data_IF_758172890333
#
_entry.id   IF_758172890333
#
_cell.length_a   1.000
_cell.length_b   1.000
_cell.length_c   1.000
_cell.angle_alpha   90.00
_cell.angle_beta   90.00
_cell.angle_gamma   90.00
#
_symmetry.space_group_name_H-M   'P 1'
#
loop_
_entity.id
_entity.type
_entity.pdbx_description
1 polymer ?
#
# COMPACT_ATOMS: atom_id res chain seq x y z
N UNK A 1 -7.38 22.55 27.66
CA UNK A 1 -5.68 22.21 27.92
C UNK A 1 -5.66 20.56 27.08
N UNK A 2 -5.40 20.00 26.50
CA UNK A 2 -4.89 18.61 25.83
C UNK A 2 -3.73 18.47 26.64
N UNK A 3 -3.94 16.84 27.30
CA UNK A 3 -3.03 16.61 28.13
C UNK A 3 -1.95 15.68 27.69
N UNK A 4 -1.27 15.97 28.21
CA UNK A 4 0.19 15.75 27.76
C UNK A 4 0.42 14.08 27.53
N UNK A 5 0.49 13.34 26.30
CA UNK A 5 0.57 12.02 26.59
C UNK A 5 2.39 11.43 26.63
N UNK A 6 2.72 10.41 27.24
CA UNK A 6 4.08 9.83 27.23
C UNK A 6 4.88 9.94 26.63
N UNK A 7 5.98 10.10 26.87
CA UNK A 7 7.24 9.65 25.64
C UNK A 7 8.45 8.60 25.96
N UNK A 8 7.87 7.67 26.27
CA UNK A 8 8.45 6.30 26.21
C UNK A 8 9.98 6.05 26.04
N UNK A 9 9.79 6.47 24.73
CA UNK A 9 10.69 6.45 23.36
C UNK A 9 11.72 7.15 23.24
N UNK A 10 12.78 7.16 22.35
CA UNK A 10 13.85 8.14 21.68
C UNK A 10 14.45 9.22 22.46
N UNK A 11 14.74 8.93 23.62
CA UNK A 11 15.58 9.27 25.04
C UNK A 11 14.09 10.86 25.79
N UNK A 12 12.91 10.27 25.50
CA UNK A 12 12.12 10.96 26.19
C UNK A 12 11.58 11.75 25.13
N UNK A 13 11.48 12.08 23.94
CA UNK A 13 11.58 12.60 22.75
C UNK A 13 9.83 12.22 22.26
N UNK A 14 9.61 10.93 21.99
CA UNK A 14 8.45 10.02 20.90
C UNK A 14 7.69 9.57 22.25
N UNK A 15 6.28 9.58 21.56
CA UNK A 15 5.30 9.00 21.73
C UNK A 15 5.35 7.49 21.40
N UNK A 16 4.88 7.15 22.25
CA UNK A 16 4.19 5.34 21.50
C UNK A 16 3.69 5.70 20.22
N UNK A 17 2.56 6.30 19.69
CA UNK A 17 2.34 6.22 18.45
C UNK A 17 3.73 6.93 17.54
N UNK A 18 3.88 7.72 17.88
CA UNK A 18 4.79 8.29 16.77
C UNK A 18 6.23 7.50 16.85
N UNK A 19 6.67 6.32 17.83
CA UNK A 19 7.51 5.18 17.45
C UNK A 19 6.85 4.06 16.62
N UNK A 20 5.51 3.75 16.85
CA UNK A 20 4.92 2.51 15.67
C UNK A 20 5.18 3.50 14.51
N UNK A 21 4.41 4.54 14.41
CA UNK A 21 4.44 5.05 13.16
C UNK A 21 5.71 5.81 12.52
N UNK A 22 6.24 5.81 12.59
CA UNK A 22 8.36 5.82 12.44
C UNK A 22 8.33 4.18 12.12
N UNK A 23 8.13 3.36 12.51
CA UNK A 23 8.30 1.80 12.28
C UNK A 23 7.92 1.26 10.56
N UNK A 24 6.20 1.80 10.83
CA UNK A 24 5.81 1.72 10.07
C UNK A 24 5.90 1.96 8.50
N UNK A 25 5.93 3.84 8.96
CA UNK A 25 6.82 3.82 7.61
C UNK A 25 8.14 3.39 7.09
N UNK A 26 8.76 3.04 7.89
CA UNK A 26 10.32 2.50 7.46
C UNK A 26 9.67 1.00 6.58
N UNK A 27 9.12 0.11 7.05
CA UNK A 27 8.71 -1.17 6.63
C UNK A 27 7.60 -0.67 5.20
N UNK A 28 7.15 0.57 5.31
CA UNK A 28 6.26 0.81 3.75
C UNK A 28 7.32 1.23 3.24
N UNK A 29 8.50 1.84 3.26
CA UNK A 29 9.18 2.11 2.26
C UNK A 29 9.81 1.58 1.98
N UNK A 30 10.35 0.19 2.68
CA UNK A 30 11.27 -1.19 1.95
C UNK A 30 10.50 -1.95 1.51
N UNK A 31 9.10 -2.21 1.29
CA UNK A 31 8.30 -2.91 0.54
C UNK A 31 8.31 -2.46 -0.88
N UNK A 32 8.06 -1.25 -1.15
CA UNK A 32 8.49 -1.00 -2.49
C UNK A 32 9.72 -1.26 -3.75
N UNK A 33 10.53 -2.11 -2.58
CA UNK A 33 11.19 -2.77 -3.32
C UNK A 33 11.33 -4.44 -3.40
N UNK A 34 10.13 -4.56 -2.76
CA UNK A 34 9.40 -6.03 -3.22
C UNK A 34 9.27 -6.75 -4.29
N UNK A 35 10.06 -7.97 -4.64
CA UNK A 35 10.14 -8.13 -5.97
C UNK A 35 8.85 -8.53 -6.44
N UNK A 36 7.75 -9.91 -5.43
CA UNK A 36 6.07 -9.61 -5.92
C UNK A 36 5.59 -8.37 -6.40
N UNK A 37 5.74 -7.02 -5.91
CA UNK A 37 4.95 -5.82 -6.35
C UNK A 37 5.36 -5.39 -7.76
N UNK A 38 6.91 -5.65 -8.33
CA UNK A 38 7.17 -5.82 -9.69
C UNK A 38 6.31 -6.40 -10.61
N UNK A 39 6.33 -7.81 -10.04
CA UNK A 39 5.83 -9.12 -10.36
C UNK A 39 4.71 -8.82 -11.03
N UNK A 40 3.26 -8.35 -9.92
CA UNK A 40 2.33 -8.19 -9.72
C UNK A 40 2.03 -7.21 -11.27
N UNK A 41 2.27 -6.07 -11.29
CA UNK A 41 2.43 -5.19 -12.45
C UNK A 41 2.91 -5.69 -13.61
N UNK A 42 3.84 -6.39 -13.52
CA UNK A 42 3.89 -7.12 -14.97
C UNK A 42 3.07 -7.97 -15.86
N UNK A 43 2.19 -9.10 -14.19
CA UNK A 43 1.21 -9.77 -15.17
C UNK A 43 0.52 -9.43 -15.00
N UNK A 44 -0.47 -7.99 -14.71
CA UNK A 44 -1.52 -7.17 -15.41
C UNK A 44 -0.98 -6.14 -16.60
N UNK A 45 0.17 -6.62 -17.27
CA UNK A 45 0.52 -5.19 -18.30
C UNK A 45 0.62 -6.26 -19.54
N UNK A 46 0.37 -5.19 -20.53
CA UNK A 46 0.20 -5.55 -22.52
C UNK A 46 0.94 -4.71 -22.75
N UNK A 47 1.31 -5.02 -24.36
CA UNK A 47 1.73 -4.68 -24.96
C UNK A 47 0.93 -2.93 -25.37
N UNK A 48 1.21 -1.60 -25.49
CA UNK A 48 -0.03 -0.47 -26.02
C UNK A 48 0.05 -0.40 -27.44
N UNK A 49 -1.18 -0.40 -27.91
CA UNK A 49 -1.44 -0.07 -29.39
C UNK A 49 -2.15 1.03 -29.06
N UNK A 50 -1.54 1.96 -30.08
CA UNK A 50 -2.85 3.85 -30.15
C UNK A 50 -1.20 4.46 -30.33
N UNK A 51 -2.15 5.70 -30.52
CA UNK A 51 -0.83 7.08 -31.21
C UNK A 51 -0.01 6.97 -30.89
N UNK A 52 -0.03 7.11 -29.51
CA UNK A 52 0.99 7.65 -28.65
C UNK A 52 2.36 6.49 -28.82
N UNK A 53 2.98 6.88 -29.53
CA UNK A 53 4.40 6.16 -29.58
C UNK A 53 5.62 5.91 -28.20
N UNK A 54 5.77 6.87 -27.70
CA UNK A 54 6.51 6.84 -26.51
C UNK A 54 5.77 5.53 -25.01
N UNK A 55 4.41 5.11 -25.32
CA UNK A 55 3.94 4.47 -24.57
C UNK A 55 4.07 2.94 -24.91
N UNK A 56 4.73 2.10 -24.23
CA UNK A 56 5.14 0.50 -24.20
C UNK A 56 4.53 -0.04 -23.71
N UNK A 57 3.70 -0.03 -22.62
CA UNK A 57 2.53 -0.98 -21.90
C UNK A 57 1.18 -0.20 -21.24
N UNK A 58 0.91 -0.69 -21.22
CA UNK A 58 -0.16 -0.47 -20.21
C UNK A 58 -0.99 -1.72 -19.35
N UNK A 59 -1.89 -1.68 -18.09
CA UNK A 59 -2.58 -1.76 -17.31
C UNK A 59 -3.49 -2.08 -16.93
N UNK A 60 -3.88 -3.49 -17.06
CA UNK A 60 -5.58 -3.46 -16.64
C UNK A 60 -5.98 -4.07 -15.33
N UNK A 61 -6.59 -2.56 -14.82
CA UNK A 61 -7.31 -2.12 -13.12
C UNK A 61 -8.55 -3.84 -12.78
N UNK A 62 -7.87 -4.29 -12.03
CA UNK A 62 -8.54 -5.54 -11.25
C UNK A 62 -9.84 -5.24 -11.05
N UNK A 63 -10.17 -4.08 -10.54
CA UNK A 63 -11.81 -4.14 -10.15
C UNK A 63 -12.62 -3.41 -11.52
N UNK A 64 -12.04 -2.63 -12.26
CA UNK A 64 -13.16 -2.21 -13.62
C UNK A 64 -12.63 -2.86 -14.88
N UNK A 65 -11.80 -3.60 -14.79
CA UNK A 65 -11.21 -4.68 -16.36
C UNK A 65 -11.03 -3.64 -17.34
N UNK A 66 -11.11 -1.82 -17.16
CA UNK A 66 -10.11 -1.19 -18.21
C UNK A 66 -8.49 -1.17 -18.15
N UNK A 67 -8.32 -0.83 -19.53
CA UNK A 67 -6.51 -0.51 -19.09
C UNK A 67 -6.28 0.90 -19.45
N UNK A 68 -5.31 0.99 -18.78
CA UNK A 68 -4.62 2.34 -17.97
C UNK A 68 -2.67 2.60 -18.11
N UNK A 69 -2.58 3.83 -18.64
CA UNK A 69 -1.04 4.27 -18.63
C UNK A 69 -0.38 4.00 -17.25
N UNK A 70 1.16 3.55 -17.21
CA UNK A 70 1.52 3.55 -15.83
C UNK A 70 1.13 4.52 -14.59
N UNK A 71 1.21 6.01 -15.20
CA UNK A 71 1.01 7.15 -14.31
C UNK A 71 -0.63 6.99 -13.33
N UNK A 72 -1.21 6.26 -13.93
CA UNK A 72 -3.22 6.33 -13.66
C UNK A 72 -3.23 5.11 -12.77
N UNK A 73 -1.90 3.76 -12.30
CA UNK A 73 -2.57 2.44 -11.77
C UNK A 73 -1.25 2.52 -10.73
N UNK A 74 -1.35 1.72 -9.53
CA UNK A 74 -1.08 1.50 -8.41
C UNK A 74 -1.34 -0.05 -7.88
N UNK A 75 -0.25 -0.43 -7.77
CA UNK A 75 -0.11 -1.63 -6.97
C UNK A 75 -0.02 -1.94 -5.76
N UNK A 76 -1.46 -2.56 -5.48
CA UNK A 76 -2.18 -2.44 -4.09
C UNK A 76 -2.13 -3.76 -3.12
N UNK A 77 -2.84 -3.82 -2.42
CA UNK A 77 -2.31 -5.18 -1.33
C UNK A 77 -3.80 -5.61 -1.64
N UNK A 78 -3.79 -6.72 -1.75
CA UNK A 78 -5.50 -7.03 -1.72
C UNK A 78 -6.19 -7.24 -0.50
N UNK A 79 -5.44 -7.95 0.49
CA UNK A 79 -5.55 -7.63 2.21
C UNK A 79 -4.62 -6.65 2.50
N UNK A 80 -5.40 -5.42 2.91
CA UNK A 80 -4.71 -4.69 3.80
C UNK A 80 -3.67 -4.75 4.92
N UNK A 81 -2.45 -4.34 4.63
CA UNK A 81 -1.69 -4.34 5.20
C UNK A 81 -1.97 -4.45 7.10
N UNK A 82 -3.07 -3.83 7.34
CA UNK A 82 -3.09 -2.94 8.42
C UNK A 82 -2.69 -1.78 9.43
N UNK A 83 -3.05 -1.91 10.38
CA UNK A 83 -2.23 -0.93 11.66
C UNK A 83 -1.04 -1.29 11.95
N UNK A 84 -0.25 -0.89 12.68
CA UNK A 84 0.71 -1.39 13.23
C UNK A 84 0.82 -0.10 14.02
N UNK A 85 0.30 -0.24 15.45
CA UNK A 85 0.35 0.69 16.68
C UNK A 85 0.60 0.16 18.32
N UNK A 86 1.11 -1.07 17.85
CA UNK A 86 1.52 -2.11 19.52
C UNK A 86 2.76 -2.97 18.91
N UNK A 87 3.49 -3.63 19.60
CA UNK A 87 4.57 -4.59 19.34
C UNK A 87 3.66 -5.90 18.61
N UNK A 88 2.16 -6.31 19.42
CA UNK A 88 1.65 -7.30 19.14
C UNK A 88 0.76 -7.39 17.37
N UNK A 89 0.88 -6.32 16.68
CA UNK A 89 0.35 -5.88 15.60
C UNK A 89 1.36 -6.08 14.18
N UNK A 90 2.97 -6.61 15.13
CA UNK A 90 3.44 -6.21 14.03
C UNK A 90 4.46 -7.99 13.44
N UNK A 91 3.96 -9.08 13.99
CA UNK A 91 3.61 -10.12 13.27
C UNK A 91 2.80 -9.81 11.71
N UNK A 92 1.31 -9.91 12.30
CA UNK A 92 0.35 -10.30 11.34
C UNK A 92 1.01 -8.34 10.09
N UNK A 93 1.33 -7.45 10.21
CA UNK A 93 1.49 -6.37 9.91
C UNK A 93 2.82 -6.94 8.76
N UNK A 94 3.73 -7.16 8.97
CA UNK A 94 4.78 -7.76 8.02
C UNK A 94 4.14 -8.92 7.02
N UNK A 95 3.95 -9.54 7.44
CA UNK A 95 3.15 -11.39 6.81
C UNK A 95 2.41 -10.69 5.53
N UNK A 96 1.75 -9.38 5.97
CA UNK A 96 0.49 -8.96 5.33
C UNK A 96 1.41 -7.93 3.84
N UNK A 97 2.31 -7.25 4.62
CA UNK A 97 2.93 -6.30 4.04
C UNK A 97 3.95 -6.62 2.47
N UNK A 98 4.46 -7.86 3.55
CA UNK A 98 5.29 -8.58 2.60
C UNK A 98 4.92 -9.64 2.27
N UNK A 99 3.75 -9.77 1.19
CA UNK A 99 2.71 -11.27 0.88
C UNK A 99 3.47 -10.92 -0.58
N UNK A 100 2.87 -12.55 -1.41
CA UNK A 100 3.98 -12.90 -2.47
C UNK A 100 3.00 -12.23 -3.46
N UNK A 101 3.22 -12.28 -4.53
CA UNK A 101 2.71 -12.16 -5.88
C UNK A 101 0.85 -11.73 -5.93
N UNK A 102 0.45 -12.77 -5.39
CA UNK A 102 -1.02 -13.33 -5.53
C UNK A 102 -1.72 -12.53 -4.10
N UNK A 103 -0.46 -11.75 -3.46
CA UNK A 103 -1.43 -10.75 -2.38
C UNK A 103 -1.61 -9.32 -3.19
N UNK A 104 -1.09 -9.79 -4.01
CA UNK A 104 -1.11 -7.86 -4.83
C UNK A 104 -2.34 -8.05 -6.27
N UNK A 105 -2.82 -6.55 -6.40
CA UNK A 105 -3.54 -6.15 -7.62
C UNK A 105 -3.21 -5.03 -7.75
N UNK A 106 -3.23 -4.84 -9.35
CA UNK A 106 -3.52 -3.75 -9.95
C UNK A 106 -4.54 -3.00 -9.88
N UNK A 107 -4.55 -1.52 -9.35
CA UNK A 107 -6.00 -0.77 -9.61
C UNK A 107 -5.39 0.48 -10.10
N UNK A 108 -6.34 0.98 -11.08
CA UNK A 108 -6.60 2.32 -11.51
C UNK A 108 -6.67 3.55 -10.46
N UNK A 109 -5.99 4.50 -10.13
CA UNK A 109 -6.30 5.54 -9.50
C UNK A 109 -7.83 5.92 -8.64
N UNK A 110 -8.78 6.02 -9.87
CA UNK A 110 -10.14 5.80 -8.77
C UNK A 110 -10.91 4.15 -8.58
N UNK A 111 -10.07 3.33 -8.60
CA UNK A 111 -10.84 2.06 -8.13
C UNK A 111 -9.90 2.44 -6.52
N UNK A 112 -8.87 2.42 -6.68
CA UNK A 112 -7.94 2.31 -5.54
C UNK A 112 -8.52 3.24 -4.51
N UNK A 113 -9.01 4.68 -4.71
CA UNK A 113 -9.41 5.57 -4.16
C UNK A 113 -10.61 4.98 -2.89
N UNK A 114 -11.47 4.43 -4.13
CA UNK A 114 -12.93 3.40 -3.41
C UNK A 114 -12.37 3.05 -2.48
N UNK A 115 -11.62 2.27 -2.73
CA UNK A 115 -10.73 0.68 -1.85
C UNK A 115 -10.78 1.21 -0.54
N UNK A 116 -9.70 2.59 -0.85
CA UNK A 116 -8.85 3.16 0.68
C UNK A 116 -9.94 3.32 1.56
N UNK A 117 -11.24 4.50 0.80
CA UNK A 117 -12.03 4.98 1.77
C UNK A 117 -13.15 3.94 2.38
N UNK A 118 -13.41 3.11 1.71
CA UNK A 118 -13.78 1.50 2.41
C UNK A 118 -13.57 1.16 3.43
N UNK A 119 -12.29 1.23 3.32
CA UNK A 119 -11.24 0.48 4.06
C UNK A 119 -11.33 1.88 5.59
N UNK A 120 -10.54 2.83 5.37
CA UNK A 120 -10.78 3.84 5.99
C UNK A 120 -12.04 3.85 7.06
N UNK A 121 -13.31 3.84 6.37
CA UNK A 121 -14.49 3.53 7.18
C UNK A 121 -14.60 2.70 7.91
N UNK A 122 -14.16 0.90 7.43
CA UNK A 122 -14.38 -0.19 8.33
C UNK A 122 -13.37 0.22 9.64
N UNK A 123 -12.51 0.74 9.92
CA UNK A 123 -11.94 1.32 10.98
C UNK A 123 -12.65 2.13 11.90
N UNK A 124 -13.60 2.66 11.27
CA UNK A 124 -14.09 3.85 12.43
C UNK A 124 -15.58 3.36 13.18
N UNK A 125 -15.89 2.01 13.38
CA UNK A 125 -16.72 1.49 14.19
C UNK A 125 -15.82 1.32 15.76
#
# INVERSE_FOLDING_TARGET
>A
MGVKKPKPYNNGTMTSAGFWGMIRSALRQKSRWWKPVAEAKKLARRVYKGKNKRQKWEYQCNHCKKWFPDKNIQVDHIVEAGSLKCKEDLPDFVERLFCEVDGFQVLCKPCHKVKTDVYKKSLKK
#
